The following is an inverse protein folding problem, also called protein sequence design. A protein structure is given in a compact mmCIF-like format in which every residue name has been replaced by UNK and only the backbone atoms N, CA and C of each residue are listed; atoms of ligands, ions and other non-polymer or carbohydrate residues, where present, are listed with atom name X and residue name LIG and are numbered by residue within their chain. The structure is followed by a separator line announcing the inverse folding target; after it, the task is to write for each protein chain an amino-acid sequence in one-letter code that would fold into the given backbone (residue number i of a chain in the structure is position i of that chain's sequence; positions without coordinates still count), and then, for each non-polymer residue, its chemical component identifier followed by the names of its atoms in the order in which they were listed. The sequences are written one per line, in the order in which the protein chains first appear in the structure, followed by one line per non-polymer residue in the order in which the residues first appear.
data_IF_664546414473
#
_entry.id   IF_664546414473
#
_cell.length_a   1.000
_cell.length_b   1.000
_cell.length_c   1.000
_cell.angle_alpha   90.00
_cell.angle_beta   90.00
_cell.angle_gamma   90.00
#
_symmetry.space_group_name_H-M   'P 1'
#
loop_
_entity.id
_entity.type
_entity.pdbx_description
1 polymer ?
#
# COMPACT_ATOMS: atom_id res chain seq x y z
N UNK A 1 -40.34 -7.82 -25.35
CA UNK A 1 -39.74 -7.64 -24.06
C UNK A 1 -38.38 -7.65 -24.35
N UNK A 2 -37.56 -7.95 -25.00
CA UNK A 2 -35.88 -8.41 -25.54
C UNK A 2 -35.39 -6.84 -24.97
N UNK A 3 -35.86 -5.77 -25.58
CA UNK A 3 -35.09 -4.13 -25.17
C UNK A 3 -35.06 -3.95 -23.66
N UNK A 4 -36.00 -4.16 -22.67
CA UNK A 4 -36.10 -4.27 -21.18
C UNK A 4 -34.93 -5.09 -21.16
N UNK A 5 -34.28 -6.22 -21.24
CA UNK A 5 -33.85 -7.07 -20.80
C UNK A 5 -32.42 -6.42 -21.19
N UNK A 6 -32.27 -5.94 -22.17
CA UNK A 6 -30.85 -5.45 -23.08
C UNK A 6 -30.12 -4.28 -21.83
N UNK A 7 -31.67 -3.24 -21.65
CA UNK A 7 -31.33 -1.67 -20.97
C UNK A 7 -30.78 -2.55 -19.25
N UNK A 8 -31.42 -3.58 -18.72
CA UNK A 8 -30.92 -3.83 -17.34
C UNK A 8 -29.72 -4.72 -17.87
N UNK A 9 -29.06 -5.26 -18.44
CA UNK A 9 -27.94 -5.84 -18.47
C UNK A 9 -26.86 -4.58 -18.80
N UNK A 10 -27.16 -3.52 -19.33
CA UNK A 10 -26.33 -2.02 -19.48
C UNK A 10 -26.30 -1.75 -18.43
N UNK A 11 -27.29 -1.35 -17.88
CA UNK A 11 -27.27 -0.69 -16.32
C UNK A 11 -26.56 -1.34 -15.48
N UNK A 12 -26.64 -3.05 -15.15
CA UNK A 12 -25.92 -3.80 -14.35
C UNK A 12 -24.11 -3.69 -14.27
N UNK A 13 -24.02 -3.86 -16.29
CA UNK A 13 -22.54 -3.54 -16.09
C UNK A 13 -21.75 -2.59 -15.28
N UNK A 14 -22.97 -0.82 -16.19
CA UNK A 14 -22.41 0.09 -15.70
C UNK A 14 -22.39 0.45 -14.20
N UNK A 15 -23.20 -0.11 -13.29
CA UNK A 15 -23.16 -0.22 -12.19
C UNK A 15 -21.96 -0.53 -11.43
N UNK A 16 -21.58 -2.12 -11.66
CA UNK A 16 -20.48 -2.99 -11.65
C UNK A 16 -19.19 -2.01 -11.92
N UNK A 17 -18.95 -1.15 -12.83
CA UNK A 17 -18.12 -0.29 -13.38
C UNK A 17 -18.06 0.69 -12.13
N UNK A 18 -18.70 1.25 -11.51
CA UNK A 18 -18.75 2.31 -10.85
C UNK A 18 -18.47 1.89 -9.92
N UNK A 19 -19.01 0.81 -8.78
CA UNK A 19 -18.69 0.13 -7.76
C UNK A 19 -16.96 -0.03 -8.10
N UNK A 20 -16.73 -0.53 -8.92
CA UNK A 20 -15.19 -0.53 -8.99
C UNK A 20 -14.01 0.63 -8.82
N UNK A 21 -14.86 1.75 -9.35
CA UNK A 21 -14.21 3.02 -9.54
C UNK A 21 -13.89 3.46 -8.01
N UNK A 22 -15.16 3.21 -7.16
CA UNK A 22 -14.65 3.54 -5.47
C UNK A 22 -13.58 3.43 -5.14
N UNK A 23 -13.19 1.61 -5.29
CA UNK A 23 -12.31 1.44 -4.36
C UNK A 23 -10.48 1.35 -5.06
N UNK A 24 -10.59 2.02 -5.56
CA UNK A 24 -9.41 2.30 -6.26
C UNK A 24 -8.64 3.35 -5.82
N UNK A 25 -8.93 4.51 -5.36
CA UNK A 25 -8.19 5.59 -4.80
C UNK A 25 -7.96 5.55 -3.41
N UNK A 26 -8.21 4.48 -2.77
CA UNK A 26 -8.27 4.07 -1.26
C UNK A 26 -6.70 3.15 -1.50
N UNK A 27 -6.37 2.10 -2.34
CA UNK A 27 -5.42 1.63 -2.32
C UNK A 27 -4.07 2.28 -3.17
N UNK A 28 -4.57 3.38 -3.98
CA UNK A 28 -3.27 4.15 -4.52
C UNK A 28 -2.71 5.25 -3.44
N UNK A 29 -4.05 6.15 -2.21
CA UNK A 29 -3.32 6.52 -1.06
C UNK A 29 -2.51 5.75 -0.32
N UNK A 30 -2.94 4.72 0.02
CA UNK A 30 -1.92 3.88 0.86
C UNK A 30 -0.95 3.20 0.46
N UNK A 31 -0.59 3.17 -0.91
CA UNK A 31 0.41 2.67 -1.52
C UNK A 31 1.51 4.02 -1.62
N UNK A 32 0.95 5.28 -1.70
CA UNK A 32 2.04 6.50 -1.28
C UNK A 32 2.24 6.97 0.05
N UNK A 33 1.02 6.47 0.56
CA UNK A 33 1.70 6.65 2.06
C UNK A 33 2.57 5.33 2.81
N UNK A 34 2.79 4.49 2.53
CA UNK A 34 3.30 3.40 2.67
C UNK A 34 5.12 3.79 2.09
N UNK A 35 4.70 4.42 0.71
CA UNK A 35 6.29 4.57 -0.22
C UNK A 35 6.64 5.69 0.51
N UNK A 36 6.24 6.80 0.83
CA UNK A 36 6.46 7.87 1.50
C UNK A 36 7.16 7.62 2.79
N UNK A 37 6.49 6.85 3.56
CA UNK A 37 7.06 6.55 4.75
C UNK A 37 8.71 5.85 4.65
N UNK A 38 8.52 4.69 3.99
CA UNK A 38 9.90 4.04 3.36
C UNK A 38 11.14 4.99 2.77
N UNK A 39 10.49 6.00 1.89
CA UNK A 39 11.52 6.89 2.03
C UNK A 39 12.30 7.60 2.86
N UNK A 40 11.02 8.22 3.43
CA UNK A 40 11.77 9.04 4.96
C UNK A 40 12.85 7.88 5.65
N UNK A 41 12.28 6.52 5.99
CA UNK A 41 13.32 5.99 6.69
C UNK A 41 14.65 5.17 6.11
N UNK A 42 14.68 5.37 4.79
CA UNK A 42 15.69 4.92 3.86
C UNK A 42 16.71 6.63 4.16
N UNK A 43 16.36 7.36 3.65
CA UNK A 43 16.71 9.03 3.81
C UNK A 43 17.60 9.54 5.31
N UNK A 44 16.63 8.42 6.13
CA UNK A 44 17.13 9.07 7.68
C UNK A 44 18.28 8.28 7.94
N UNK A 45 19.54 9.31 8.35
CA UNK A 45 20.85 8.77 9.15
C UNK A 45 20.55 8.29 10.45
N UNK A 46 19.44 8.19 10.84
CA UNK A 46 19.31 7.49 12.41
C UNK A 46 18.89 6.08 12.29
N UNK A 47 18.61 5.76 11.09
CA UNK A 47 18.13 4.69 10.62
C UNK A 47 19.24 3.69 11.07
N UNK A 48 19.05 2.30 11.09
CA UNK A 48 20.44 1.10 10.98
C UNK A 48 20.21 0.56 9.89
N UNK A 49 21.39 -0.22 9.03
CA UNK A 49 21.47 -0.75 8.22
C UNK A 49 20.63 -1.96 7.84
N UNK A 50 20.03 -2.18 8.65
CA UNK A 50 18.75 -3.88 9.06
C UNK A 50 17.39 -2.52 8.89
N UNK A 51 16.86 -1.67 9.12
CA UNK A 51 15.50 -0.92 8.80
C UNK A 51 15.88 -0.06 7.56
N UNK A 52 17.29 -0.08 7.11
CA UNK A 52 17.15 0.41 5.87
C UNK A 52 17.33 -0.41 4.80
N UNK A 53 17.79 -1.48 5.02
CA UNK A 53 17.24 -3.03 4.60
C UNK A 53 16.23 -3.20 4.02
N UNK A 54 15.18 -3.00 5.11
CA UNK A 54 13.37 -3.51 5.32
C UNK A 54 12.92 -2.84 4.39
N UNK A 55 13.45 -1.70 5.10
CA UNK A 55 12.80 -0.55 4.01
C UNK A 55 12.76 -0.32 2.68
N UNK A 56 13.86 -0.37 2.24
CA UNK A 56 14.10 -0.81 0.89
C UNK A 56 13.59 -1.92 -0.08
N UNK A 57 13.06 -2.95 1.20
CA UNK A 57 12.85 -3.69 0.50
C UNK A 57 10.92 -3.71 0.23
N UNK A 58 10.33 -2.77 1.26
CA UNK A 58 9.02 -2.32 1.18
C UNK A 58 8.76 -1.48 -0.08
N UNK A 59 9.50 -0.63 -0.21
CA UNK A 59 9.98 0.15 -1.04
C UNK A 59 9.70 -0.38 -2.42
N UNK A 60 10.43 -1.32 -2.93
CA UNK A 60 10.43 -1.79 -3.83
C UNK A 60 9.11 -2.86 -3.96
N UNK A 61 8.80 -3.16 -3.39
CA UNK A 61 7.79 -4.33 -3.53
C UNK A 61 6.14 -2.88 -3.63
N UNK A 62 6.37 -1.56 -3.04
CA UNK A 62 5.00 -0.76 -3.09
C UNK A 62 5.16 -0.12 -4.61
N UNK A 63 6.45 -0.41 -4.77
CA UNK A 63 6.27 0.20 -6.42
C UNK A 63 5.55 -0.97 -7.62
N UNK A 64 6.18 -2.23 -6.93
CA UNK A 64 5.21 -3.30 -8.29
C UNK A 64 4.27 -3.21 -8.15
N UNK A 65 3.51 -3.48 -6.89
CA UNK A 65 2.02 -3.42 -6.61
C UNK A 65 1.39 -2.28 -7.06
N UNK A 66 2.22 -0.90 -7.46
CA UNK A 66 1.24 0.18 -8.26
C UNK A 66 1.63 -0.38 -9.61
N UNK A 67 2.58 -0.98 -10.18
CA UNK A 67 2.29 -1.52 -11.41
C UNK A 67 1.34 -2.58 -11.56
N UNK A 68 1.03 -3.16 -10.67
CA UNK A 68 0.03 -4.37 -10.69
C UNK A 68 -1.65 -3.20 -10.44
N UNK A 69 -1.65 -2.61 -9.62
CA UNK A 69 -2.92 -1.78 -9.55
C UNK A 69 -3.05 -0.66 -11.03
N UNK A 70 -2.23 -0.24 -11.80
CA UNK A 70 -2.13 0.34 -13.01
C UNK A 70 -2.55 -0.69 -13.95
N UNK A 71 -2.10 -1.49 -14.32
CA UNK A 71 -2.54 -2.74 -14.69
C UNK A 71 -3.70 -3.55 -14.81
N UNK A 72 -4.71 -3.11 -13.46
CA UNK A 72 -6.11 -3.38 -12.98
C UNK A 72 -6.64 -2.54 -13.59
N UNK A 73 -6.60 -1.01 -13.47
CA UNK A 73 -7.01 0.29 -13.81
C UNK A 73 -7.07 0.42 -15.47
N UNK A 74 -6.41 -0.42 -16.42
CA UNK A 74 -6.11 -0.24 -17.79
C UNK A 74 -6.89 -1.64 -18.57
N UNK A 75 -7.39 -2.85 -17.72
CA UNK A 75 -7.78 -3.91 -18.24
C UNK A 75 -9.34 -3.05 -18.77
N UNK A 76 -9.72 -3.99 -19.64
CA UNK A 76 -11.08 -4.05 -20.60
C UNK A 76 -12.02 -4.21 -19.47
N UNK A 77 -13.15 -3.57 -19.47
CA UNK A 77 -14.21 -3.65 -18.08
C UNK A 77 -15.06 -4.97 -18.53
N UNK A 78 -14.83 -5.36 -19.68
CA UNK A 78 -15.68 -7.30 -20.45
C UNK A 78 -14.49 -7.57 -19.64
N UNK A 79 -13.22 -7.76 -18.91
CA UNK A 79 -12.51 -8.79 -18.66
C UNK A 79 -12.99 -8.88 -17.42
N UNK A 80 -14.52 -9.46 -16.91
CA UNK A 80 -14.64 -9.59 -15.75
C UNK A 80 -14.28 -8.69 -14.69
N UNK A 81 -15.36 -7.80 -14.36
CA UNK A 81 -15.66 -7.53 -12.38
C UNK A 81 -15.35 -7.99 -11.55
N UNK A 82 -15.27 -9.08 -11.72
CA UNK A 82 -14.83 -10.09 -10.76
C UNK A 82 -12.99 -10.51 -10.54
N UNK A 83 -12.68 -10.54 -11.97
CA UNK A 83 -11.40 -10.73 -11.57
C UNK A 83 -10.45 -9.68 -11.24
N UNK A 84 -10.94 -8.40 -11.58
CA UNK A 84 -10.28 -6.96 -11.18
C UNK A 84 -10.98 -6.75 -9.37
N UNK A 85 -11.89 -7.26 -9.18
CA UNK A 85 -12.52 -7.06 -7.30
C UNK A 85 -10.78 -7.98 -6.78
N UNK A 86 -10.88 -8.99 -7.38
CA UNK A 86 -10.48 -10.26 -6.83
C UNK A 86 -8.64 -10.14 -6.50
N UNK A 87 -8.41 -9.09 -7.46
CA UNK A 87 -6.87 -9.21 -8.00
C UNK A 87 -6.76 -7.53 -6.73
N UNK A 88 -7.53 -6.38 -7.35
CA UNK A 88 -7.94 -5.34 -6.34
C UNK A 88 -7.87 -5.76 -4.62
N UNK A 89 -8.62 -7.03 -4.37
CA UNK A 89 -8.54 -7.57 -2.79
C UNK A 89 -7.40 -8.22 -2.42
N UNK A 90 -6.45 -8.58 -3.47
CA UNK A 90 -5.26 -9.17 -3.58
C UNK A 90 -4.32 -8.32 -2.90
N UNK A 91 -4.14 -7.08 -3.86
CA UNK A 91 -3.37 -5.76 -4.14
C UNK A 91 -3.86 -5.05 -2.13
N UNK A 92 -4.94 -5.07 -2.26
CA UNK A 92 -5.14 -4.42 -0.42
C UNK A 92 -4.37 -5.01 0.35
N UNK A 93 -4.74 -6.59 0.50
CA UNK A 93 -4.28 -7.44 1.32
C UNK A 93 -2.84 -7.41 1.92
N UNK A 94 -2.45 -7.12 0.45
CA UNK A 94 -0.59 -7.34 0.60
C UNK A 94 -0.12 -5.76 1.14
N UNK A 95 -0.89 -4.22 0.43
CA UNK A 95 -0.88 -3.12 1.19
C UNK A 95 -1.09 -3.40 2.89
N UNK A 96 -2.04 -3.50 3.19
CA UNK A 96 -2.31 -4.01 4.62
C UNK A 96 -1.01 -4.91 5.47
N UNK A 97 -0.22 -6.18 5.21
CA UNK A 97 1.09 -6.32 5.63
C UNK A 97 2.17 -5.82 5.72
N UNK A 98 2.24 -4.95 4.34
CA UNK A 98 3.22 -3.88 4.15
C UNK A 98 3.26 -2.58 4.96
N UNK A 99 1.80 -2.22 5.42
CA UNK A 99 1.82 -0.80 6.31
C UNK A 99 2.58 -1.78 7.34
N UNK A 100 1.44 -3.10 8.10
CA UNK A 100 2.23 -3.96 9.00
C UNK A 100 3.76 -3.60 9.55
N UNK A 101 4.38 -4.23 8.38
CA UNK A 101 5.89 -4.42 8.34
C UNK A 101 6.36 -2.70 8.68
N UNK A 102 5.70 -1.77 8.00
CA UNK A 102 6.07 -0.39 8.40
C UNK A 102 6.02 0.21 9.22
N UNK A 103 4.78 -0.42 10.15
CA UNK A 103 4.39 -0.14 11.49
C UNK A 103 5.84 -0.58 12.05
N UNK A 104 5.92 -1.80 12.42
CA UNK A 104 7.31 -2.46 13.09
C UNK A 104 8.53 -1.73 13.05
N UNK A 105 8.81 -1.27 11.48
CA UNK A 105 10.34 -0.56 11.41
C UNK A 105 10.33 0.66 12.51
N UNK A 106 9.29 1.46 12.29
CA UNK A 106 8.94 2.87 12.87
C UNK A 106 9.19 2.85 14.46
N UNK A 107 8.21 1.83 14.77
CA UNK A 107 8.68 1.10 16.58
C UNK A 107 10.10 0.73 16.81
N UNK A 108 10.40 0.03 16.29
CA UNK A 108 11.93 -0.50 16.55
C UNK A 108 13.09 0.81 16.57
N UNK A 109 12.62 2.12 15.53
CA UNK A 109 13.58 2.81 15.49
C UNK A 109 13.22 4.06 16.31
N UNK A 110 12.04 4.08 16.64
CA UNK A 110 11.50 5.21 17.82
C UNK A 110 12.12 4.38 19.50
N UNK A 111 12.52 2.95 19.56
CA UNK A 111 12.59 2.44 20.44
C UNK A 111 14.54 2.47 20.54
N UNK A 112 14.79 2.24 19.44
CA UNK A 112 16.51 2.12 18.98
C UNK A 112 16.78 3.46 19.60
N UNK A 113 16.29 5.13 19.34
CA UNK A 113 16.67 6.37 19.94
C UNK A 113 16.67 6.43 21.11
N UNK A 114 15.17 6.33 21.39
CA UNK A 114 15.23 6.23 22.81
C UNK A 114 15.99 5.39 23.98
N UNK A 115 16.45 4.65 23.71
CA UNK A 115 17.67 3.79 24.43
C UNK A 115 18.93 4.43 23.92
N UNK A 116 19.00 4.54 23.06
CA UNK A 116 20.50 5.95 22.44
C UNK A 116 20.29 7.11 23.48
N UNK A 117 19.22 8.37 23.32
CA UNK A 117 19.14 8.96 24.39
C UNK A 117 19.30 9.00 25.97
N UNK A 118 18.93 7.67 26.21
CA UNK A 118 18.99 7.36 28.07
C UNK A 118 20.81 6.92 27.81
N UNK A 119 21.28 6.30 27.66
CA UNK A 119 22.95 6.09 27.36
C UNK A 119 23.85 7.84 27.10
N UNK A 120 22.97 8.50 26.57
CA UNK A 120 24.06 9.66 26.72
C UNK A 120 23.06 10.50 27.68
N UNK A 121 22.35 10.43 28.33
CA UNK A 121 22.03 11.06 29.34
C UNK A 121 22.81 10.76 30.66
N UNK A 122 22.96 9.32 30.77
CA UNK A 122 24.26 8.09 32.00
C UNK A 122 25.39 8.92 32.07
N UNK A 123 25.58 9.22 30.68
CA UNK A 123 27.30 9.34 30.50
C UNK A 123 27.50 10.80 30.70
N UNK A 124 27.00 11.76 30.58
CA UNK A 124 26.99 13.16 30.83
C UNK A 124 26.67 13.62 32.19
N UNK A 125 26.12 12.62 32.96
CA UNK A 125 26.06 12.35 34.38
C UNK A 125 26.74 11.75 35.32
N UNK A 126 27.77 11.05 34.52
CA UNK A 126 29.31 10.82 35.73
C UNK A 126 30.47 11.60 35.23
#
# INVERSE_FOLDING_TARGET
MGKFVITIIIIAMTFMQFCFSLNYPDSEKKLNDIRNTQITYISNSKTNDKQVKESDRIYKKTSELREDLNEIKRRPPIIMSIFKAYDLHKINNELDRLDEKSNSIKEEIQYNEAIKNRKVKTKNNS
#
